data_IF_344311168031
#
_entry.id   IF_344311168031
#
_cell.length_a   1.000
_cell.length_b   1.000
_cell.length_c   1.000
_cell.angle_alpha   90.00
_cell.angle_beta   90.00
_cell.angle_gamma   90.00
#
_symmetry.space_group_name_H-M   'P 1'
#
loop_
_entity.id
_entity.type
_entity.pdbx_description
1 polymer ?
#
# COMPACT_ATOMS: atom_id res chain seq x y z
N UNK A 1 6.60 -32.99 3.18
CA UNK A 1 6.47 -32.78 3.70
C UNK A 1 6.42 -32.03 4.13
N UNK A 2 6.39 -32.05 3.68
CA UNK A 2 6.27 -31.53 4.06
C UNK A 2 5.70 -30.47 5.14
N UNK A 3 5.84 -30.48 5.71
CA UNK A 3 5.55 -29.94 7.02
C UNK A 3 6.07 -29.12 6.84
N UNK A 4 5.66 -27.98 5.78
CA UNK A 4 6.17 -27.00 5.60
C UNK A 4 5.00 -25.96 5.94
N UNK A 5 5.69 -25.07 7.12
CA UNK A 5 4.71 -23.84 7.44
C UNK A 5 3.68 -24.35 8.15
N UNK A 6 3.90 -25.36 9.03
CA UNK A 6 2.77 -25.58 10.25
C UNK A 6 2.86 -24.39 10.89
N UNK A 7 3.86 -23.37 11.03
CA UNK A 7 3.83 -21.99 12.38
C UNK A 7 2.75 -21.37 11.99
N UNK A 8 2.43 -21.27 10.61
CA UNK A 8 1.65 -19.92 10.31
C UNK A 8 0.04 -20.56 10.49
N UNK A 9 0.03 -21.27 10.26
CA UNK A 9 -1.53 -21.77 11.23
C UNK A 9 -1.73 -21.17 12.71
N UNK A 10 -0.49 -21.22 13.40
CA UNK A 10 -0.69 -20.83 15.04
C UNK A 10 -0.40 -19.79 15.03
N UNK A 11 -0.81 -18.67 14.07
CA UNK A 11 -0.33 -17.39 14.96
C UNK A 11 -1.79 -16.81 15.08
N UNK A 12 -1.45 -16.62 16.43
CA UNK A 12 -3.02 -15.81 16.55
C UNK A 12 -3.24 -14.27 16.25
N UNK A 13 -4.52 -14.31 15.89
CA UNK A 13 -4.96 -12.98 14.96
C UNK A 13 -4.81 -12.70 13.33
N UNK A 14 -4.26 -13.69 12.52
CA UNK A 14 -3.41 -13.72 11.55
C UNK A 14 -4.37 -15.14 10.61
N UNK A 15 -4.46 -14.86 9.62
CA UNK A 15 -4.26 -16.33 8.68
C UNK A 15 -3.35 -16.77 8.25
N UNK A 16 -3.50 -17.75 7.48
CA UNK A 16 -1.98 -18.87 6.89
C UNK A 16 -1.26 -17.59 5.88
N UNK A 17 -1.94 -16.44 5.18
CA UNK A 17 -1.02 -15.79 4.65
C UNK A 17 -0.19 -14.50 5.67
N UNK A 18 -0.60 -14.71 6.85
CA UNK A 18 -0.21 -13.35 7.68
C UNK A 18 -1.17 -12.33 7.86
N UNK A 19 -2.32 -12.38 7.32
CA UNK A 19 -3.10 -11.58 7.10
C UNK A 19 -3.95 -11.07 8.15
N UNK A 20 -4.24 -9.70 8.96
CA UNK A 20 -5.02 -9.63 9.47
C UNK A 20 -6.56 -9.31 9.10
N UNK A 21 -7.65 -9.30 10.24
CA UNK A 21 -9.07 -8.27 9.74
C UNK A 21 -8.92 -7.18 9.04
N UNK A 22 -7.73 -6.55 9.75
CA UNK A 22 -7.76 -5.29 9.05
C UNK A 22 -7.05 -5.13 7.60
N UNK A 23 -6.44 -6.18 6.88
CA UNK A 23 -5.98 -6.13 5.77
C UNK A 23 -6.94 -6.62 5.02
N UNK A 24 -8.11 -7.23 5.31
CA UNK A 24 -9.05 -7.65 4.65
C UNK A 24 -9.92 -6.62 4.50
N UNK A 25 -10.42 -5.21 5.83
CA UNK A 25 -11.17 -4.61 5.39
C UNK A 25 -10.74 -3.50 4.13
N UNK A 26 -9.44 -3.42 4.30
CA UNK A 26 -8.59 -2.39 2.94
C UNK A 26 -9.10 -2.92 2.19
N UNK A 27 -8.98 -4.76 1.41
CA UNK A 27 -8.75 -4.50 0.34
C UNK A 27 -10.12 -5.12 0.07
N UNK A 28 -11.40 -5.04 1.01
CA UNK A 28 -12.74 -5.40 0.65
C UNK A 28 -13.29 -3.82 0.73
N UNK A 29 -12.65 -2.48 0.87
CA UNK A 29 -13.00 -1.53 1.07
C UNK A 29 -14.23 -1.17 1.99
N UNK A 30 -13.78 -1.83 3.45
CA UNK A 30 -14.81 -2.20 4.15
C UNK A 30 -14.52 -1.07 5.29
N UNK A 31 -15.15 0.30 5.19
CA UNK A 31 -14.72 1.88 5.66
C UNK A 31 -14.97 1.72 7.29
N UNK A 32 -16.60 0.85 7.71
CA UNK A 32 -16.91 1.24 8.83
C UNK A 32 -16.07 -0.21 9.47
N UNK A 33 -15.70 -1.45 9.24
CA UNK A 33 -15.24 -2.66 9.65
C UNK A 33 -13.49 -1.85 9.91
N UNK A 34 -12.76 -1.09 8.94
CA UNK A 34 -11.71 -0.85 9.43
C UNK A 34 -11.75 0.45 10.53
N UNK A 35 -12.52 1.11 10.79
CA UNK A 35 -12.57 2.04 11.54
C UNK A 35 -12.53 1.34 12.77
N UNK A 36 -13.59 0.56 12.77
CA UNK A 36 -13.79 -0.34 14.34
C UNK A 36 -12.68 -1.39 14.80
N UNK A 37 -11.66 -1.87 13.58
CA UNK A 37 -10.55 -2.36 14.15
C UNK A 37 -9.52 -1.75 14.60
N UNK A 38 -9.36 -0.43 13.45
CA UNK A 38 -8.45 0.26 14.49
C UNK A 38 -8.45 1.01 15.77
N UNK A 39 -10.20 1.41 16.08
CA UNK A 39 -10.36 1.94 17.45
C UNK A 39 -10.54 0.81 18.25
N UNK A 40 -10.34 -0.38 18.44
CA UNK A 40 -10.48 -1.45 18.96
C UNK A 40 -8.50 -1.82 19.78
N UNK A 41 -7.55 -0.99 18.79
CA UNK A 41 -6.81 -0.68 18.90
C UNK A 41 -5.64 -1.93 18.17
N UNK A 42 -6.11 -2.12 17.30
CA UNK A 42 -5.15 -3.11 15.99
C UNK A 42 -3.92 -2.03 14.89
N UNK A 43 -2.89 -2.53 15.43
CA UNK A 43 -1.69 -1.66 14.32
C UNK A 43 -2.05 -1.98 13.00
N UNK A 44 -2.44 -0.37 12.52
CA UNK A 44 -1.96 -0.36 11.52
C UNK A 44 -0.97 -0.74 10.39
N UNK A 45 0.25 -1.03 10.69
CA UNK A 45 1.10 -1.40 10.41
C UNK A 45 1.71 -2.47 10.43
N UNK A 46 1.07 -3.72 10.49
CA UNK A 46 1.40 -5.23 10.53
C UNK A 46 1.11 -5.35 9.09
N UNK A 47 2.24 -6.04 8.57
CA UNK A 47 3.10 -6.62 7.55
C UNK A 47 2.19 -7.97 7.64
N UNK A 48 1.81 -8.65 5.75
CA UNK A 48 1.26 -9.77 5.89
C UNK A 48 2.99 -10.94 5.53
N UNK A 49 2.89 -11.97 5.15
CA UNK A 49 4.33 -12.56 4.88
C UNK A 49 4.51 -12.00 3.54
N UNK A 50 3.76 -11.60 2.47
CA UNK A 50 4.59 -10.99 1.90
C UNK A 50 4.78 -9.62 2.02
N UNK A 51 4.82 -9.14 2.83
CA UNK A 51 5.15 -7.74 3.71
C UNK A 51 4.36 -6.80 2.98
N UNK A 52 2.90 -6.64 2.69
CA UNK A 52 2.12 -6.21 2.45
C UNK A 52 1.02 -5.78 3.71
N UNK A 53 1.25 -4.51 4.04
CA UNK A 53 0.45 -3.67 5.15
C UNK A 53 -0.67 -3.50 4.76
N UNK A 54 -2.03 -3.49 5.43
CA UNK A 54 -3.34 -2.75 5.29
C UNK A 54 -3.23 -1.58 4.36
N UNK A 55 -2.46 -0.53 4.40
CA UNK A 55 -2.39 0.31 3.76
C UNK A 55 -1.72 0.08 1.98
N UNK A 56 -1.07 -0.83 1.87
CA UNK A 56 -0.61 -1.28 0.71
C UNK A 56 -1.93 -1.85 -0.02
N UNK A 57 -3.06 -2.87 0.58
CA UNK A 57 -4.33 -3.16 0.10
C UNK A 57 -5.19 -1.99 0.05
N UNK A 58 -5.09 -0.90 0.54
CA UNK A 58 -6.12 -0.02 0.35
C UNK A 58 -5.67 0.91 -0.51
N UNK A 59 -4.35 1.10 -0.96
CA UNK A 59 -3.92 1.48 -2.60
C UNK A 59 -4.14 1.07 -3.35
N UNK A 60 -4.19 -0.60 -3.61
CA UNK A 60 -4.66 -1.46 -4.32
C UNK A 60 -5.90 -1.19 -4.59
N UNK A 61 -6.82 -1.42 -3.65
CA UNK A 61 -8.31 -1.22 -4.06
C UNK A 61 -8.53 -0.02 -3.93
N UNK A 62 -7.58 1.16 -4.28
CA UNK A 62 -7.74 2.71 -4.81
C UNK A 62 -8.89 3.23 -3.99
N UNK A 63 -8.78 2.93 -2.72
CA UNK A 63 -9.88 3.47 -1.08
C UNK A 63 -9.16 4.04 -0.44
N UNK A 64 -9.51 5.41 -0.78
CA UNK A 64 -9.02 6.94 -0.15
C UNK A 64 -9.30 6.77 1.36
N UNK A 65 -10.47 6.56 1.19
CA UNK A 65 -11.17 7.05 2.94
C UNK A 65 -10.22 5.96 3.69
N UNK A 66 -10.07 4.86 3.48
CA UNK A 66 -9.28 3.52 4.31
C UNK A 66 -7.58 3.87 4.60
N UNK A 67 -7.29 4.22 3.27
CA UNK A 67 -6.13 5.10 3.45
C UNK A 67 -5.75 5.64 4.38
N UNK A 68 -6.52 6.91 4.39
CA UNK A 68 -6.76 8.06 5.47
C UNK A 68 -6.95 7.44 6.57
N UNK A 69 -7.85 6.73 7.21
CA UNK A 69 -7.87 5.72 8.41
C UNK A 69 -6.59 5.04 8.64
N UNK A 70 -6.36 4.73 8.29
CA UNK A 70 -4.69 3.72 8.43
C UNK A 70 -3.92 4.99 8.60
N UNK A 71 -3.71 5.67 7.95
CA UNK A 71 -2.51 7.04 8.18
C UNK A 71 -2.47 7.62 9.67
N UNK A 72 -4.25 8.05 9.71
CA UNK A 72 -4.59 8.73 10.73
C UNK A 72 -4.37 8.58 12.40
N UNK A 73 -4.51 6.44 11.96
CA UNK A 73 -4.28 5.69 12.83
C UNK A 73 -2.38 5.77 13.42
N UNK A 74 -2.02 6.20 12.47
CA UNK A 74 -0.26 6.24 12.39
C UNK A 74 0.28 5.05 11.63
N UNK A 75 -0.40 4.17 10.84
CA UNK A 75 0.60 3.94 9.53
C UNK A 75 1.14 4.76 8.72
N UNK A 76 2.78 3.64 8.70
CA UNK A 76 4.03 4.52 8.14
C UNK A 76 3.55 4.01 7.05
N UNK A 77 3.84 5.05 6.21
CA UNK A 77 3.31 5.58 4.49
C UNK A 77 4.10 5.28 3.65
N UNK A 78 5.35 4.60 4.13
CA UNK A 78 6.45 3.83 3.02
C UNK A 78 6.63 2.40 3.44
N UNK A 79 5.92 1.45 3.48
CA UNK A 79 6.66 0.24 4.20
C UNK A 79 6.75 -0.53 2.54
N UNK A 80 7.45 -1.22 2.62
CA UNK A 80 8.14 -1.71 1.46
C UNK A 80 7.81 -3.85 1.54
N UNK A 81 6.98 -3.79 0.48
CA UNK A 81 6.96 -5.43 0.71
C UNK A 81 7.88 -6.45 -0.22
N UNK A 82 8.25 -7.45 -0.36
CA UNK A 82 9.21 -8.90 -0.07
C UNK A 82 9.59 -8.14 -1.86
N UNK A 83 8.75 -7.38 -2.76
CA UNK A 83 9.50 -7.15 -3.70
C UNK A 83 9.82 -5.47 -4.25
N UNK A 84 9.50 -4.58 -2.48
CA UNK A 84 10.31 -3.53 -2.58
C UNK A 84 9.12 -2.40 -3.15
N UNK A 85 8.25 -2.66 -2.91
CA UNK A 85 6.90 -1.99 -3.74
C UNK A 85 6.27 -1.23 -2.21
N UNK A 86 5.82 0.05 -2.18
CA UNK A 86 5.62 0.77 -1.71
C UNK A 86 3.90 0.99 -1.75
N UNK A 87 3.35 1.67 -0.80
CA UNK A 87 1.76 1.46 -1.10
C UNK A 87 1.81 2.74 -2.45
N UNK A 88 2.67 3.65 -2.05
CA UNK A 88 2.45 4.79 -3.54
C UNK A 88 3.00 3.96 -4.53
N UNK A 89 3.88 3.00 -4.33
CA UNK A 89 3.81 2.04 -6.32
C UNK A 89 2.61 1.43 -6.13
N UNK A 90 1.78 0.84 -5.13
CA UNK A 90 0.47 0.00 -5.58
C UNK A 90 -0.34 1.08 -6.00
N UNK A 91 -0.56 2.23 -5.57
CA UNK A 91 -1.62 3.28 -5.87
C UNK A 91 -1.57 3.42 -7.12
N UNK A 92 -0.17 4.11 -7.97
CA UNK A 92 0.24 4.38 -8.97
C UNK A 92 -0.20 3.55 -10.02
N UNK A 93 0.18 1.72 -9.98
CA UNK A 93 -0.24 0.63 -10.57
C UNK A 93 -1.67 0.45 -11.08
N UNK A 94 -2.49 0.60 -9.64
CA UNK A 94 -3.64 0.45 -9.72
C UNK A 94 -4.91 1.59 -9.67
N UNK A 95 -4.17 2.46 -9.97
CA UNK A 95 -5.11 4.32 -10.09
C UNK A 95 -6.51 3.84 -11.15
N UNK A 96 -6.17 3.51 -12.39
CA UNK A 96 -6.58 3.31 -13.57
C UNK A 96 -6.83 5.06 -14.20
N UNK A 97 -6.16 6.09 -13.74
CA UNK A 97 -6.12 7.59 -13.82
C UNK A 97 -6.48 8.00 -12.70
N UNK A 98 -6.96 7.64 -11.66
CA UNK A 98 -7.24 8.09 -10.64
C UNK A 98 -6.70 8.49 -9.73
N UNK A 99 -6.31 9.66 -8.98
CA UNK A 99 -5.18 10.11 -8.24
C UNK A 99 -5.67 10.05 -6.52
N UNK A 100 -7.12 9.94 -6.44
CA UNK A 100 -7.05 10.29 -4.91
C UNK A 100 -6.52 9.60 -3.78
N UNK A 101 -5.68 8.37 -4.43
CA UNK A 101 -4.87 7.73 -2.91
C UNK A 101 -3.65 8.15 -3.82
N UNK A 102 -2.95 8.66 -4.40
CA UNK A 102 -1.59 8.56 -4.77
C UNK A 102 -1.87 10.85 -4.47
N UNK A 103 -2.51 11.17 -4.27
CA UNK A 103 -2.42 12.50 -3.81
C UNK A 103 -2.59 12.54 -2.50
N UNK A 104 -3.01 11.76 -1.54
CA UNK A 104 -3.03 11.50 -0.42
C UNK A 104 -1.53 10.92 0.00
N UNK A 105 -1.00 9.88 -0.51
CA UNK A 105 -0.42 9.34 0.33
C UNK A 105 1.16 10.16 0.32
N UNK A 106 1.26 11.11 -1.41
CA UNK A 106 2.24 12.01 -1.38
C UNK A 106 1.89 13.72 -0.24
N UNK A 107 0.71 13.69 0.23
CA UNK A 107 0.41 14.81 0.89
C UNK A 107 0.92 14.07 2.23
N UNK A 108 0.97 12.61 2.90
CA UNK A 108 1.47 12.33 3.61
C UNK A 108 2.78 11.81 4.11
N UNK A 109 3.79 12.56 2.91
CA UNK A 109 5.15 11.76 2.82
C UNK A 109 5.45 11.12 2.28
N UNK A 110 4.87 10.07 1.06
CA UNK A 110 5.19 8.93 0.55
C UNK A 110 6.26 9.53 -0.58
N UNK A 111 7.37 8.59 -0.27
CA UNK A 111 8.32 9.38 -1.29
C UNK A 111 8.16 8.30 -2.53
N UNK A 112 7.90 9.24 -4.13
CA UNK A 112 8.12 9.49 -5.00
C UNK A 112 9.14 8.40 -5.67
N UNK A 113 10.19 8.49 -5.46
CA UNK A 113 11.61 7.98 -5.91
C UNK A 113 11.92 6.75 -5.83
N UNK A 114 11.44 6.07 -4.53
CA UNK A 114 11.85 5.14 -3.32
C UNK A 114 11.41 4.06 -4.45
N UNK A 115 12.96 3.22 -5.32
CA UNK A 115 12.52 2.36 -6.13
C UNK A 115 12.62 0.78 -5.76
N UNK A 116 12.37 -0.27 -6.01
CA UNK A 116 11.63 -1.60 -5.83
C UNK A 116 12.93 -2.58 -6.28
N UNK A 117 12.41 -4.00 -6.01
CA UNK A 117 13.82 -4.22 -6.59
C UNK A 117 13.98 -4.50 -8.21
N UNK A 118 13.30 -4.26 -9.01
CA UNK A 118 13.54 -3.83 -10.15
C UNK A 118 14.00 -2.36 -10.87
N UNK A 119 14.20 -1.82 -9.57
CA UNK A 119 14.44 -0.43 -10.14
C UNK A 119 13.90 0.85 -10.63
N UNK A 120 12.37 0.18 -10.27
CA UNK A 120 11.12 0.84 -10.31
C UNK A 120 10.56 2.02 -9.28
N UNK A 121 10.62 3.08 -9.84
CA UNK A 121 10.18 4.32 -8.26
C UNK A 121 8.19 3.98 -8.86
N UNK A 122 7.47 4.70 -7.47
CA UNK A 122 6.43 5.38 -8.16
C UNK A 122 6.11 6.39 -9.22
N UNK A 123 7.54 7.04 -9.23
CA UNK A 123 7.14 8.39 -10.20
C UNK A 123 7.55 8.07 -11.97
N UNK A 124 8.34 6.51 -11.54
CA UNK A 124 9.28 6.10 -13.12
C UNK A 124 7.90 5.22 -13.28
N UNK A 125 7.18 4.75 -12.35
CA UNK A 125 5.78 3.53 -13.31
C UNK A 125 4.91 4.53 -13.75
N UNK A 126 4.88 6.30 -12.52
CA UNK A 126 3.50 6.89 -13.91
C UNK A 126 4.12 7.29 -15.07
N UNK A 127 5.44 7.68 -15.12
CA UNK A 127 5.73 8.05 -16.65
C UNK A 127 5.59 7.05 -17.51
N UNK A 128 5.69 5.82 -16.97
CA UNK A 128 5.61 4.69 -18.21
C UNK A 128 4.41 3.92 -18.51
N UNK A 129 2.95 4.42 -17.69
CA UNK A 129 1.87 3.92 -18.04
C UNK A 129 0.96 4.52 -19.17
N UNK A 130 0.78 4.19 -20.26
CA UNK A 130 0.53 5.02 -21.72
C UNK A 130 -1.16 5.04 -21.44
N UNK A 131 -2.39 4.31 -20.86
CA UNK A 131 -3.34 4.21 -20.58
C UNK A 131 -3.92 5.26 -20.18
N UNK A 132 -3.18 6.40 -19.14
CA UNK A 132 -3.82 6.83 -18.60
C UNK A 132 -3.17 7.80 -17.78
N UNK A 133 -3.21 8.68 -17.74
CA UNK A 133 -2.48 10.10 -17.72
C UNK A 133 -1.76 10.30 -16.09
N UNK A 134 -1.31 9.18 -15.51
CA UNK A 134 -1.03 9.49 -14.00
C UNK A 134 0.19 10.52 -13.63
N UNK A 135 0.94 10.87 -14.68
CA UNK A 135 2.21 11.78 -14.73
C UNK A 135 1.47 13.00 -13.88
N UNK A 136 0.22 13.55 -13.85
CA UNK A 136 -0.52 14.34 -13.49
C UNK A 136 -0.28 14.43 -12.43
N UNK A 137 0.02 13.74 -11.75
CA UNK A 137 -0.04 13.62 -10.84
C UNK A 137 1.17 13.72 -9.48
N UNK A 138 2.61 13.75 -10.50
CA UNK A 138 3.91 14.03 -9.87
C UNK A 138 4.39 15.01 -10.76
N UNK A 139 3.63 16.05 -11.47
CA UNK A 139 3.70 17.48 -12.26
C UNK A 139 4.76 18.43 -11.12
N UNK A 140 4.67 18.39 -10.45
CA UNK A 140 5.50 19.28 -9.36
C UNK A 140 6.91 18.45 -9.00
N UNK A 141 7.36 17.61 -9.43
CA UNK A 141 8.68 16.92 -9.63
C UNK A 141 9.51 17.38 -10.79
N UNK A 142 10.74 17.24 -10.16
CA UNK A 142 12.10 17.48 -12.10
C UNK A 142 11.86 16.12 -12.59
N UNK A 143 12.29 16.54 -13.82
CA UNK A 143 12.63 14.95 -14.65
C UNK A 143 13.33 14.15 -14.01
N UNK A 144 13.86 13.22 -13.88
CA UNK A 144 14.65 12.37 -13.27
C UNK A 144 15.95 11.90 -14.18
N UNK A 145 16.92 12.67 -14.40
CA UNK A 145 18.00 12.83 -14.76
C UNK A 145 18.31 11.18 -14.66
N UNK A 146 18.96 10.64 -15.99
CA UNK A 146 18.93 9.43 -16.00
C UNK A 146 20.53 9.20 -15.50
N UNK A 147 20.27 8.83 -14.83
CA UNK A 147 21.64 8.44 -14.23
C UNK A 147 22.11 7.45 -14.53
#
# INVERSE_FOLDING_TARGET
>A
MSAKHPKRKDRPGVDRAGRTPLHYAAVDADIAGARQLLESGMDPSTPDDEGWTPLHFAAQSNSAEIAELLLNAGASVDPCDTQGNTPLFKAVFNSRGKGDVIRLLRARGANPYATNKHGVSPLKLARTIANFDVRQFFVDLPEETNG
#
